data_IF_189772102692
#
_entry.id   IF_189772102692
#
_cell.length_a   1.000
_cell.length_b   1.000
_cell.length_c   1.000
_cell.angle_alpha   90.00
_cell.angle_beta   90.00
_cell.angle_gamma   90.00
#
_symmetry.space_group_name_H-M   'P 1'
#
loop_
_entity.id
_entity.type
_entity.pdbx_description
1 polymer ?
#
# COMPACT_ATOMS: atom_id res chain seq x y z
N UNK A 1 10.15 -7.78 -6.08
CA UNK A 1 9.03 -8.70 -6.87
C UNK A 1 8.18 -9.51 -5.67
N UNK A 2 9.10 -10.58 -5.39
CA UNK A 2 8.50 -11.44 -4.66
C UNK A 2 7.43 -11.25 -3.06
N UNK A 3 7.92 -10.26 -2.52
CA UNK A 3 7.89 -9.57 -1.36
C UNK A 3 6.19 -8.94 -1.80
N UNK A 4 6.31 -8.13 -2.46
CA UNK A 4 5.45 -7.11 -3.18
C UNK A 4 3.79 -8.45 -3.48
N UNK A 5 4.48 -9.26 -4.35
CA UNK A 5 3.20 -10.40 -4.79
C UNK A 5 3.02 -11.03 -3.54
N UNK A 6 3.20 -11.18 -2.71
CA UNK A 6 2.95 -11.86 -1.60
C UNK A 6 2.08 -11.41 -0.57
N UNK A 7 2.43 -10.01 -0.51
CA UNK A 7 1.88 -8.63 0.40
C UNK A 7 -0.03 -8.62 -0.56
N UNK A 8 0.49 -8.15 -1.88
CA UNK A 8 -0.92 -8.68 -2.81
C UNK A 8 -1.96 -9.81 -2.67
N UNK A 9 -1.64 -10.50 -2.18
CA UNK A 9 -2.34 -12.07 -1.92
C UNK A 9 -2.97 -12.16 -1.25
N UNK A 10 -3.30 -10.48 -0.23
CA UNK A 10 -4.54 -9.78 0.62
C UNK A 10 -5.35 -9.19 -0.13
N UNK A 11 -5.30 -9.07 -1.33
CA UNK A 11 -6.12 -7.94 -2.21
C UNK A 11 -6.64 -8.51 -3.29
N UNK A 12 -7.76 -8.17 -3.65
CA UNK A 12 -8.25 -8.34 -4.94
C UNK A 12 -7.84 -7.10 -5.66
N UNK A 13 -7.59 -5.95 -5.83
CA UNK A 13 -7.76 -5.19 -6.68
C UNK A 13 -6.15 -4.27 -6.20
N UNK A 14 -5.15 -4.40 -7.40
CA UNK A 14 -4.26 -3.99 -6.98
C UNK A 14 -3.35 -4.02 -8.86
N UNK A 15 -2.48 -3.04 -8.32
CA UNK A 15 -1.38 -2.86 -9.71
C UNK A 15 -0.40 -3.90 -9.72
N UNK A 16 -0.44 -4.48 -11.06
CA UNK A 16 0.20 -5.82 -11.31
C UNK A 16 1.61 -4.81 -11.93
N UNK A 17 2.80 -4.78 -10.99
CA UNK A 17 4.22 -4.53 -11.31
C UNK A 17 5.28 -5.34 -11.71
N UNK A 18 5.89 -5.16 -12.85
CA UNK A 18 7.01 -5.79 -13.50
C UNK A 18 8.47 -5.23 -12.80
N UNK A 19 9.57 -5.64 -13.38
CA UNK A 19 10.91 -5.36 -13.20
C UNK A 19 11.10 -3.98 -13.51
N UNK A 20 10.42 -3.60 -14.76
CA UNK A 20 10.98 -1.80 -14.99
C UNK A 20 9.62 -1.32 -14.11
N UNK A 21 8.53 -1.72 -13.79
CA UNK A 21 7.96 -0.72 -12.88
C UNK A 21 8.79 -0.44 -11.58
N UNK A 22 9.07 -1.31 -11.25
CA UNK A 22 10.16 -1.27 -9.89
C UNK A 22 11.27 -0.59 -10.01
N UNK A 23 12.07 -0.48 -10.95
CA UNK A 23 13.27 0.47 -11.48
C UNK A 23 13.10 1.54 -11.37
N UNK A 24 12.01 1.70 -12.39
CA UNK A 24 11.26 3.33 -12.73
C UNK A 24 10.59 3.96 -11.15
N UNK A 25 10.32 3.27 -10.03
CA UNK A 25 10.09 3.22 -8.73
C UNK A 25 10.69 4.11 -8.11
N UNK A 26 12.07 3.14 -8.23
CA UNK A 26 13.79 3.57 -7.42
C UNK A 26 14.45 4.64 -8.29
N UNK A 27 14.07 4.69 -9.52
CA UNK A 27 14.45 5.95 -10.13
C UNK A 27 13.66 7.27 -10.09
N UNK A 28 12.59 7.31 -9.44
CA UNK A 28 11.81 8.38 -9.22
C UNK A 28 12.12 8.79 -7.16
N UNK A 29 12.61 7.57 -7.07
CA UNK A 29 12.67 7.90 -5.37
C UNK A 29 13.93 8.82 -5.60
N UNK A 30 14.89 8.53 -6.59
CA UNK A 30 16.18 9.26 -6.01
C UNK A 30 16.18 10.56 -6.72
N UNK A 31 15.02 11.36 -7.79
CA UNK A 31 15.03 12.69 -8.36
C UNK A 31 13.99 13.00 -7.56
N UNK A 32 13.28 12.73 -6.67
CA UNK A 32 11.84 13.02 -6.04
C UNK A 32 12.11 13.70 -4.53
N UNK A 33 13.54 13.25 -4.32
CA UNK A 33 14.17 13.53 -2.87
C UNK A 33 13.16 12.38 -1.95
N UNK A 34 12.60 11.23 -2.26
CA UNK A 34 12.07 10.44 -1.77
C UNK A 34 13.23 9.10 -1.53
N UNK A 35 13.30 8.62 0.31
CA UNK A 35 14.13 7.39 0.02
C UNK A 35 13.51 6.18 0.05
N UNK A 36 14.35 5.03 0.11
CA UNK A 36 13.27 3.82 -0.34
C UNK A 36 14.66 2.60 0.67
N UNK A 37 14.01 1.98 2.27
CA UNK A 37 14.66 1.38 2.44
C UNK A 37 13.80 -0.29 2.60
N UNK A 38 14.95 -0.97 2.23
CA UNK A 38 14.23 -2.69 2.01
C UNK A 38 15.17 -3.20 3.61
N UNK A 39 14.42 -4.24 4.22
CA UNK A 39 14.70 -4.83 5.04
C UNK A 39 15.10 -6.30 4.42
N UNK A 40 16.13 -6.82 4.69
CA UNK A 40 16.68 -8.31 4.68
C UNK A 40 16.46 -9.06 5.44
N UNK A 41 15.74 -10.51 5.49
CA UNK A 41 16.46 -11.28 6.50
C UNK A 41 17.91 -12.37 6.43
N UNK A 42 17.62 -13.01 7.38
CA UNK A 42 19.63 -13.99 7.86
C UNK A 42 20.01 -14.41 6.14
N UNK A 43 19.02 -15.03 5.33
CA UNK A 43 19.21 -15.21 4.33
C UNK A 43 19.46 -14.36 3.12
N UNK A 44 19.37 -12.95 3.49
CA UNK A 44 19.68 -12.18 2.49
C UNK A 44 18.39 -11.73 1.39
N UNK A 45 17.06 -12.49 1.92
CA UNK A 45 15.81 -12.34 1.18
C UNK A 45 14.61 -11.36 1.54
N UNK A 46 14.55 -10.17 0.87
CA UNK A 46 13.78 -8.85 1.18
C UNK A 46 12.53 -9.55 1.89
N UNK A 47 12.13 -9.06 2.86
CA UNK A 47 10.87 -9.22 3.60
C UNK A 47 10.02 -8.27 3.61
N UNK A 48 10.40 -7.02 3.10
CA UNK A 48 9.50 -5.83 3.28
C UNK A 48 10.33 -4.82 2.25
N UNK A 49 9.60 -3.93 2.48
CA UNK A 49 10.31 -2.27 2.38
C UNK A 49 9.72 -0.93 2.19
N UNK A 50 10.10 -0.01 2.27
CA UNK A 50 9.40 1.18 2.64
C UNK A 50 9.66 2.57 2.16
N UNK A 51 8.99 2.59 1.13
CA UNK A 51 9.35 4.53 0.49
C UNK A 51 8.33 5.61 1.43
N UNK A 52 9.34 6.96 1.41
CA UNK A 52 9.22 7.70 3.13
C UNK A 52 9.90 8.88 2.03
N UNK A 53 9.30 10.36 2.63
CA UNK A 53 9.92 11.78 2.66
C UNK A 53 10.03 12.00 3.72
N UNK A 54 11.62 12.83 3.86
CA UNK A 54 12.25 13.23 5.41
C UNK A 54 10.93 14.63 5.42
N UNK A 55 10.21 15.51 6.30
CA UNK A 55 10.37 16.17 5.85
C UNK A 55 10.74 17.28 7.48
N UNK A 56 10.38 18.79 7.52
CA UNK A 56 11.20 19.00 9.10
C UNK A 56 10.33 18.57 9.86
N UNK A 57 9.47 18.26 10.38
CA UNK A 57 8.71 17.76 11.63
C UNK A 57 7.99 16.43 11.49
N UNK A 58 8.09 15.83 10.33
CA UNK A 58 7.86 14.29 10.44
C UNK A 58 8.19 13.58 9.55
N UNK A 59 8.05 12.45 9.47
CA UNK A 59 8.57 11.51 8.42
C UNK A 59 7.07 10.89 7.53
N UNK A 60 6.67 11.27 6.10
CA UNK A 60 5.81 10.82 5.74
C UNK A 60 6.16 9.59 4.38
N UNK A 61 5.31 8.64 4.42
CA UNK A 61 5.60 6.99 4.44
C UNK A 61 4.68 7.09 2.82
N UNK A 62 4.94 7.11 1.69
CA UNK A 62 4.35 6.64 0.55
C UNK A 62 4.12 5.66 0.45
N UNK A 63 4.56 4.33 0.43
CA UNK A 63 4.38 3.20 0.72
C UNK A 63 4.80 2.22 1.77
N UNK A 64 4.90 0.94 1.68
CA UNK A 64 4.68 0.35 2.90
C UNK A 64 4.49 -0.94 2.67
N UNK A 65 5.45 -1.86 2.09
CA UNK A 65 5.19 -3.21 1.72
C UNK A 65 5.97 -4.56 2.76
N UNK A 66 5.30 -5.30 3.37
CA UNK A 66 5.92 -5.90 4.49
C UNK A 66 5.43 -7.59 4.45
N UNK A 67 5.83 -8.54 5.04
CA UNK A 67 5.67 -10.03 4.90
C UNK A 67 4.90 -10.49 6.53
N UNK A 68 5.00 -8.99 7.54
CA UNK A 68 4.69 -9.18 8.65
C UNK A 68 4.75 -7.87 9.52
N UNK A 69 4.32 -7.92 10.92
CA UNK A 69 4.42 -6.87 11.63
C UNK A 69 5.46 -6.77 12.18
N UNK A 70 6.57 -7.21 12.44
CA UNK A 70 7.85 -7.43 12.83
C UNK A 70 8.42 -6.69 11.79
N UNK A 71 8.63 -6.88 10.50
CA UNK A 71 9.09 -5.94 9.40
C UNK A 71 8.72 -4.98 8.94
N UNK A 72 6.82 -4.87 9.72
CA UNK A 72 6.15 -3.09 9.59
C UNK A 72 7.36 -2.77 10.33
N UNK A 73 7.06 -3.08 11.51
CA UNK A 73 7.54 -2.26 12.23
C UNK A 73 8.99 -2.20 12.93
N UNK A 74 10.25 -2.93 12.37
CA UNK A 74 11.39 -2.72 11.84
C UNK A 74 11.57 -1.61 10.85
N UNK A 75 11.08 -1.49 9.38
CA UNK A 75 10.50 -0.69 8.37
C UNK A 75 10.60 0.99 9.16
N UNK A 76 9.04 1.00 10.04
CA UNK A 76 8.97 2.29 10.25
C UNK A 76 9.85 2.62 11.02
N UNK A 77 10.46 1.79 12.03
CA UNK A 77 11.66 2.08 13.29
C UNK A 77 12.67 3.18 12.61
N UNK A 78 13.13 2.18 11.02
CA UNK A 78 14.25 2.85 10.28
C UNK A 78 14.13 3.93 9.59
N UNK A 79 12.58 3.67 9.31
CA UNK A 79 12.07 4.95 8.36
C UNK A 79 12.07 6.64 9.22
N UNK A 80 11.55 6.33 10.47
CA UNK A 80 11.44 7.72 11.13
C UNK A 80 12.66 8.46 11.51
N UNK A 81 13.76 7.73 11.74
CA UNK A 81 15.02 7.81 12.11
C UNK A 81 14.93 8.73 13.77
N UNK A 82 15.22 10.10 13.48
CA UNK A 82 15.34 10.97 15.02
C UNK A 82 14.08 11.98 14.54
N UNK A 83 13.15 11.52 13.66
CA UNK A 83 12.13 12.60 13.83
C UNK A 83 11.07 11.79 15.18
N UNK A 84 9.92 12.86 15.59
CA UNK A 84 8.73 12.45 16.68
C UNK A 84 7.91 11.66 15.90
N UNK A 85 7.59 12.07 14.46
CA UNK A 85 5.89 11.65 14.02
C UNK A 85 6.40 10.90 12.87
N UNK A 86 5.64 9.79 12.80
CA UNK A 86 5.78 9.41 11.09
C UNK A 86 4.25 9.27 10.70
N UNK A 87 3.64 9.83 9.47
CA UNK A 87 2.75 9.39 8.75
C UNK A 87 2.31 8.29 7.90
N UNK A 88 1.54 7.73 7.88
CA UNK A 88 1.54 6.09 7.25
C UNK A 88 -0.06 6.30 6.79
N UNK A 89 -0.46 6.15 5.55
CA UNK A 89 -1.82 6.22 5.00
C UNK A 89 -1.65 4.69 4.26
N UNK A 90 -2.47 3.71 4.90
CA UNK A 90 -3.18 2.61 4.60
C UNK A 90 -4.02 2.36 4.61
N UNK A 91 -4.68 0.86 4.03
CA UNK A 91 -5.90 0.59 3.74
C UNK A 91 -6.09 0.39 5.36
N UNK A 92 -7.81 0.25 5.56
CA UNK A 92 -8.57 0.26 6.52
C UNK A 92 -8.60 -1.49 6.69
N UNK A 93 -8.23 -2.07 5.44
CA UNK A 93 -8.24 -3.69 5.37
C UNK A 93 -7.24 -4.26 6.60
N UNK A 94 -5.91 -3.40 6.37
CA UNK A 94 -4.28 -3.91 7.17
C UNK A 94 -4.52 -3.92 8.50
N UNK A 95 -5.74 -3.47 9.06
CA UNK A 95 -5.71 -3.23 10.67
C UNK A 95 -4.50 -3.31 11.67
N UNK A 96 -4.19 -2.30 11.01
CA UNK A 96 -2.94 -1.26 12.03
C UNK A 96 -3.08 -1.42 13.60
N UNK A 97 -4.19 -0.80 13.94
CA UNK A 97 -4.22 -0.57 15.12
C UNK A 97 -4.41 -1.85 16.03
N UNK A 98 -4.38 -2.60 15.56
CA UNK A 98 -3.73 -4.37 16.61
C UNK A 98 -1.80 -3.94 16.12
N UNK A 99 -1.67 -3.51 15.64
CA UNK A 99 -0.20 -3.29 15.82
C UNK A 99 0.17 -1.78 16.37
N UNK A 100 0.06 -0.90 16.42
CA UNK A 100 0.13 0.02 16.82
C UNK A 100 -1.42 0.93 17.80
N UNK A 101 -1.93 0.17 18.64
CA UNK A 101 -3.14 0.28 19.45
C UNK A 101 -3.08 2.06 20.08
N UNK A 102 -1.78 2.80 20.11
CA UNK A 102 -1.83 4.44 20.39
C UNK A 102 -1.75 5.04 19.23
N UNK A 103 -1.52 4.90 18.17
CA UNK A 103 -1.32 5.44 17.12
C UNK A 103 -2.87 6.23 16.78
N UNK A 104 -2.22 7.93 16.49
CA UNK A 104 -3.39 8.49 16.25
C UNK A 104 -4.06 8.27 14.91
N UNK A 105 -5.49 7.38 14.31
CA UNK A 105 -6.10 7.51 12.99
C UNK A 105 -7.38 8.23 12.51
N UNK A 106 -7.40 8.59 11.50
CA UNK A 106 -8.25 9.06 11.10
C UNK A 106 -8.92 8.37 9.61
N UNK A 107 -9.93 8.51 9.65
CA UNK A 107 -10.31 7.64 8.26
C UNK A 107 -10.47 8.48 7.54
N UNK A 108 -10.43 8.68 6.27
CA UNK A 108 -10.77 9.87 4.95
C UNK A 108 -10.93 9.05 3.78
N UNK A 109 -11.68 9.53 2.81
CA UNK A 109 -12.04 8.87 1.86
C UNK A 109 -10.97 8.96 0.47
N UNK A 110 -10.05 7.77 -0.06
CA UNK A 110 -9.07 8.04 -0.58
C UNK A 110 -9.18 8.40 -1.97
N UNK A 111 -10.27 7.31 -2.43
CA UNK A 111 -10.62 7.39 -4.37
C UNK A 111 -12.35 7.43 -4.61
N UNK A 112 -12.85 8.24 -5.62
CA UNK A 112 -13.83 7.98 -5.56
C UNK A 112 -13.69 6.88 -7.25
N UNK A 113 -14.68 5.98 -7.41
CA UNK A 113 -14.87 5.46 -8.38
C UNK A 113 -16.48 4.83 -9.18
N UNK A 114 -16.34 5.05 -10.64
CA UNK A 114 -17.98 5.23 -11.15
C UNK A 114 -17.44 3.73 -12.29
N UNK A 115 -18.21 3.07 -12.41
CA UNK A 115 -18.59 2.10 -12.95
C UNK A 115 -19.53 2.75 -14.39
N UNK A 116 -18.97 2.68 -15.65
CA UNK A 116 -19.56 3.71 -16.52
C UNK A 116 -20.75 2.64 -17.39
N UNK A 117 -20.62 1.58 -17.18
CA UNK A 117 -21.50 0.68 -17.54
C UNK A 117 -21.93 -0.63 -16.81
N UNK A 118 -23.18 -0.04 -16.00
CA UNK A 118 -22.81 -1.65 -15.47
C UNK A 118 -23.73 -2.44 -15.73
N UNK A 119 -24.97 -2.69 -16.98
CA UNK A 119 -24.83 -3.97 -17.99
C UNK A 119 -23.88 -4.49 -18.52
N UNK A 120 -22.53 -4.17 -18.85
CA UNK A 120 -21.50 -4.37 -19.60
C UNK A 120 -20.80 -5.13 -18.61
N UNK A 121 -20.97 -4.39 -17.41
CA UNK A 121 -20.10 -5.21 -16.28
C UNK A 121 -21.02 -6.06 -15.70
N UNK A 122 -21.73 -6.39 -15.35
CA UNK A 122 -22.75 -7.30 -14.73
C UNK A 122 -22.74 -8.44 -16.03
N UNK A 123 -22.02 -8.09 -17.41
CA UNK A 123 -22.32 -9.29 -18.67
C UNK A 123 -21.04 -9.92 -18.33
N UNK A 124 -20.23 -8.88 -18.35
CA UNK A 124 -18.61 -9.35 -18.33
C UNK A 124 -17.69 -10.44 -17.08
N UNK A 125 -18.45 -10.04 -15.92
CA UNK A 125 -18.26 -11.02 -14.64
C UNK A 125 -19.23 -11.61 -14.40
N UNK A 126 -20.24 -11.82 -15.19
CA UNK A 126 -21.51 -12.56 -14.64
C UNK A 126 -22.45 -12.41 -13.96
N UNK A 127 -21.78 -11.12 -13.27
CA UNK A 127 -22.43 -10.30 -11.93
C UNK A 127 -23.94 -9.94 -11.72
N UNK A 128 -24.52 -9.49 -10.84
CA UNK A 128 -25.42 -9.12 -10.52
C UNK A 128 -25.73 -7.61 -9.91
N UNK A 129 -25.04 -6.29 -9.95
CA UNK A 129 -24.53 -5.11 -9.66
C UNK A 129 -25.41 -3.97 -10.09
N UNK A 130 -26.20 -3.53 -8.51
CA UNK A 130 -26.93 -2.60 -9.36
C UNK A 130 -26.38 -0.49 -8.91
N UNK A 131 -25.28 -0.81 -8.62
CA UNK A 131 -24.41 0.31 -7.95
C UNK A 131 -22.68 0.21 -8.59
N UNK A 132 -22.20 1.52 -8.34
CA UNK A 132 -20.26 1.14 -8.43
C UNK A 132 -20.31 0.64 -7.46
N UNK A 133 -20.40 1.36 -6.23
CA UNK A 133 -20.74 0.29 -4.87
C UNK A 133 -20.09 -0.99 -5.05
N UNK A 134 -21.06 -1.63 -5.40
CA UNK A 134 -21.35 -2.95 -5.63
C UNK A 134 -20.66 -3.54 -6.52
N UNK A 135 -20.39 -2.82 -7.74
CA UNK A 135 -19.47 -3.27 -8.46
C UNK A 135 -17.82 -3.39 -8.06
N UNK A 136 -17.43 -2.70 -7.36
CA UNK A 136 -16.09 -2.46 -6.97
C UNK A 136 -16.14 -3.54 -5.41
N UNK A 137 -16.96 -3.64 -4.52
CA UNK A 137 -16.91 -4.40 -3.86
C UNK A 137 -17.76 -6.16 -4.03
N UNK A 138 -17.75 -6.41 -5.22
CA UNK A 138 -17.59 -7.51 -5.99
C UNK A 138 -16.76 -9.05 -5.83
N UNK A 139 -14.98 -8.19 -5.42
CA UNK A 139 -14.29 -9.39 -4.75
C UNK A 139 -14.04 -9.67 -3.61
N UNK A 140 -14.01 -10.52 -3.12
CA UNK A 140 -13.84 -11.76 -1.90
C UNK A 140 -12.62 -10.82 -0.66
N UNK A 141 -12.09 -10.19 -1.58
CA UNK A 141 -10.95 -9.06 -0.84
C UNK A 141 -10.56 -7.48 -0.58
N UNK A 142 -10.46 -6.76 0.24
CA UNK A 142 -10.20 -5.03 -0.40
C UNK A 142 -9.37 -4.83 -1.43
N UNK A 143 -9.53 -4.24 -1.91
CA UNK A 143 -8.74 -3.03 -2.95
C UNK A 143 -7.76 -2.70 -2.59
N UNK A 144 -6.50 -2.52 -3.08
CA UNK A 144 -5.31 -1.77 -2.79
C UNK A 144 -4.96 -0.64 -4.01
N UNK A 145 -5.20 0.51 -3.39
CA UNK A 145 -5.29 1.50 -4.47
C UNK A 145 -4.70 2.41 -3.45
N UNK A 146 -3.39 2.13 -3.96
CA UNK A 146 -1.74 3.41 -3.28
C UNK A 146 -1.49 4.01 -4.19
N UNK A 147 -2.27 4.37 -5.67
CA UNK A 147 -0.88 4.39 -7.27
C UNK A 147 -1.41 6.11 -6.85
N UNK A 148 -0.88 7.03 -6.59
CA UNK A 148 -1.13 8.50 -6.62
C UNK A 148 -0.05 8.99 -7.45
N UNK A 149 -1.32 9.76 -8.61
CA UNK A 149 -0.72 10.41 -10.07
C UNK A 149 -0.75 11.98 -9.53
#
# INVERSE_FOLDING_TARGET
MAVYEEFMTHFDGYKIRNVMMFERMINECLHCGEQLLAYRDSQGRIRGYVRFRSRKDHVKVSECIYSGSTVLTKLLKAAVGNHTELRLEVSEAEHLEKVFPLAMSRKRIFTMVRCGNLPLFNKLYNANVRTSKDAYAIGFKPLYLNEKY
#
